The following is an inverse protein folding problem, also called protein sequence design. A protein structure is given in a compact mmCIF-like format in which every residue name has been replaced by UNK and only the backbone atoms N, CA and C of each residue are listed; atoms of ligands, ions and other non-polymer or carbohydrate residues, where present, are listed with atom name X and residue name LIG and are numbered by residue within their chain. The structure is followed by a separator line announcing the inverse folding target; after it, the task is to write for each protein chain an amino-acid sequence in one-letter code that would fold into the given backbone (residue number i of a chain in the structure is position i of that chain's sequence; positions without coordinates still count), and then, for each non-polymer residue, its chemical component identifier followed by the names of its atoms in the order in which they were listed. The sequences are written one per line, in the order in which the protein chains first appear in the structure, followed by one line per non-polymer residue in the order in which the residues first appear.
data_IF_791378357118
#
_entry.id   IF_791378357118
#
_cell.length_a   1.000
_cell.length_b   1.000
_cell.length_c   1.000
_cell.angle_alpha   90.00
_cell.angle_beta   90.00
_cell.angle_gamma   90.00
#
_symmetry.space_group_name_H-M   'P 1'
#
loop_
_entity.id
_entity.type
_entity.pdbx_description
1 polymer ?
#
# COMPACT_ATOMS: atom_id res chain seq x y z
N UNK A 1 10.02 1.42 -9.26
CA UNK A 1 9.21 0.50 -8.33
C UNK A 1 10.36 0.84 -7.48
N UNK A 2 9.74 0.70 -5.79
CA UNK A 2 10.65 1.51 -4.51
C UNK A 2 10.29 0.59 -3.84
N UNK A 3 11.59 0.72 -3.01
CA UNK A 3 11.30 -0.16 -1.34
C UNK A 3 10.53 0.94 -0.30
N UNK A 4 9.41 -0.10 -0.48
CA UNK A 4 8.20 0.28 0.38
C UNK A 4 8.40 0.41 2.09
N UNK A 5 9.13 -0.46 2.19
CA UNK A 5 9.41 -1.05 4.04
C UNK A 5 9.48 0.73 4.19
N UNK A 6 10.65 1.34 3.76
CA UNK A 6 11.05 2.58 4.53
C UNK A 6 10.22 4.25 3.89
N UNK A 7 9.03 4.85 4.90
CA UNK A 7 8.19 5.50 4.40
C UNK A 7 9.09 6.54 3.52
N UNK A 8 10.30 7.14 4.05
CA UNK A 8 11.06 7.65 3.13
C UNK A 8 11.22 8.01 1.85
N UNK A 9 10.97 6.57 1.28
CA UNK A 9 11.51 6.51 -0.03
C UNK A 9 9.91 6.17 -0.91
N UNK A 10 9.15 6.26 -0.05
CA UNK A 10 7.65 6.47 -0.46
C UNK A 10 7.29 8.28 -0.65
N UNK A 11 8.01 8.47 0.17
CA UNK A 11 7.85 10.28 0.13
C UNK A 11 8.73 10.60 -0.96
N UNK A 12 9.55 10.48 -1.31
CA UNK A 12 10.44 11.03 -2.15
C UNK A 12 10.13 10.33 -3.98
N UNK A 13 9.57 9.22 -3.90
CA UNK A 13 9.05 8.77 -4.95
C UNK A 13 7.74 9.03 -5.57
N UNK A 14 7.08 9.70 -5.15
CA UNK A 14 5.48 10.27 -5.05
C UNK A 14 5.74 11.76 -6.64
N UNK A 15 5.57 11.56 -7.62
CA UNK A 15 5.71 12.74 -8.33
C UNK A 15 4.31 13.52 -9.01
N UNK A 16 4.12 14.11 -9.89
CA UNK A 16 2.52 15.36 -9.93
C UNK A 16 1.73 14.70 -10.82
N UNK A 17 2.68 13.32 -11.27
CA UNK A 17 1.76 12.82 -12.02
C UNK A 17 1.53 11.45 -11.96
N UNK A 18 1.96 11.12 -10.21
CA UNK A 18 1.62 9.55 -10.12
C UNK A 18 -0.11 9.95 -9.60
N UNK A 19 -0.61 8.14 -9.98
CA UNK A 19 -2.05 8.07 -9.99
C UNK A 19 -2.22 6.97 -9.43
N UNK A 20 -0.94 6.02 -8.72
CA UNK A 20 -1.43 4.54 -8.60
C UNK A 20 -0.24 4.61 -7.51
N UNK A 21 -0.57 3.65 -5.98
CA UNK A 21 0.30 3.44 -5.51
C UNK A 21 -0.18 1.73 -5.45
N UNK A 22 0.62 0.81 -5.36
CA UNK A 22 0.43 -0.36 -5.35
C UNK A 22 1.41 -0.88 -4.28
N UNK A 23 0.85 -1.68 -3.21
CA UNK A 23 1.53 -2.12 -1.81
C UNK A 23 0.90 -3.46 -1.96
N UNK A 24 1.93 -4.85 -1.59
CA UNK A 24 1.73 -5.43 -0.82
C UNK A 24 2.34 -6.15 0.14
N UNK A 25 1.40 -6.60 1.22
CA UNK A 25 2.17 -6.87 2.67
C UNK A 25 1.21 -7.95 2.96
N UNK A 26 1.76 -9.08 3.99
CA UNK A 26 3.46 -9.15 3.48
C UNK A 26 4.11 -9.28 2.42
N UNK A 27 4.71 -9.25 2.04
CA UNK A 27 5.74 -9.11 -0.08
C UNK A 27 6.02 -10.86 0.01
N UNK A 28 5.63 -11.04 -1.37
CA UNK A 28 6.07 -12.67 -1.55
C UNK A 28 7.35 -12.40 -2.46
N UNK A 29 8.26 -13.16 -2.24
CA UNK A 29 8.41 -14.52 -0.81
C UNK A 29 8.73 -13.95 0.34
N UNK A 30 9.84 -12.69 0.10
CA UNK A 30 10.47 -12.17 1.36
C UNK A 30 9.93 -12.00 2.63
N UNK A 31 8.30 -11.86 2.69
CA UNK A 31 7.62 -11.18 3.76
C UNK A 31 8.08 -9.86 4.45
N UNK A 32 8.15 -9.05 3.41
CA UNK A 32 8.45 -7.63 4.19
C UNK A 32 6.98 -7.30 4.39
N UNK A 33 7.22 -6.20 5.45
CA UNK A 33 6.13 -5.46 5.79
C UNK A 33 5.88 -3.85 5.09
N UNK A 34 4.83 -3.67 5.26
CA UNK A 34 5.04 -1.79 4.58
C UNK A 34 4.20 -1.38 5.86
N UNK A 35 4.38 -0.44 6.27
CA UNK A 35 3.52 0.86 6.46
C UNK A 35 2.52 1.40 5.91
N UNK A 36 0.87 0.31 6.16
CA UNK A 36 -0.15 0.69 5.09
C UNK A 36 -0.55 2.22 5.25
N UNK A 37 -0.79 2.43 7.05
CA UNK A 37 -1.37 3.67 7.41
C UNK A 37 -0.24 4.79 7.30
N UNK A 38 1.15 4.45 7.13
CA UNK A 38 1.72 5.89 6.60
C UNK A 38 2.08 6.03 5.36
N UNK A 39 1.99 5.45 4.62
CA UNK A 39 1.72 5.07 3.09
C UNK A 39 0.28 6.02 2.59
N UNK A 40 -0.76 5.69 3.49
CA UNK A 40 -1.80 6.01 3.39
C UNK A 40 -1.88 7.72 3.47
N UNK A 41 -1.05 8.09 4.78
CA UNK A 41 -1.05 9.16 5.32
C UNK A 41 -0.14 10.57 4.48
N UNK A 42 0.82 9.81 4.02
CA UNK A 42 1.46 10.18 2.61
C UNK A 42 0.76 11.06 1.75
N UNK A 43 -0.30 10.49 1.00
CA UNK A 43 -0.87 10.63 -0.07
C UNK A 43 -2.77 11.41 0.59
N UNK A 44 -2.61 11.33 1.68
CA UNK A 44 -4.18 12.08 2.29
C UNK A 44 -4.46 13.25 0.96
N UNK A 45 -3.72 13.92 1.36
CA UNK A 45 -4.15 15.53 0.46
C UNK A 45 -4.02 15.44 -1.09
N UNK A 46 -3.86 14.10 -1.57
CA UNK A 46 -3.41 13.94 -2.90
C UNK A 46 -4.92 13.00 -3.74
N UNK A 47 -5.94 13.70 -3.86
CA UNK A 47 -7.78 12.90 -4.01
C UNK A 47 -7.11 12.11 -5.72
N UNK A 48 -5.99 12.56 -6.26
CA UNK A 48 -5.83 11.87 -7.52
C UNK A 48 -5.20 10.34 -7.62
N UNK A 49 -4.62 10.22 -6.23
CA UNK A 49 -3.80 8.78 -6.37
C UNK A 49 -4.53 7.92 -5.63
N UNK A 50 -4.47 6.63 -5.89
CA UNK A 50 -5.66 5.35 -5.80
C UNK A 50 -4.44 4.56 -5.17
N UNK A 51 -4.73 4.49 -3.65
CA UNK A 51 -4.25 3.16 -3.11
C UNK A 51 -4.37 1.97 -3.31
N UNK A 52 -3.76 1.21 -3.33
CA UNK A 52 -4.12 -0.58 -3.20
C UNK A 52 -3.69 -1.43 -2.77
N UNK A 53 -4.00 -1.98 -1.89
CA UNK A 53 -3.15 -3.41 -1.25
C UNK A 53 -3.78 -4.74 -1.70
N UNK A 54 -2.53 -5.18 -1.83
CA UNK A 54 -2.73 -6.74 -1.97
C UNK A 54 -2.82 -6.78 -0.51
N UNK A 55 -3.76 -7.39 -0.08
CA UNK A 55 -3.87 -8.71 1.26
C UNK A 55 -4.32 -10.03 0.64
N UNK A 56 -3.83 -10.81 -0.44
CA UNK A 56 -3.69 -12.17 -0.56
C UNK A 56 -2.63 -12.88 0.90
N UNK A 57 -1.92 -12.80 1.31
CA UNK A 57 -1.55 -13.44 2.83
C UNK A 57 -1.76 -13.47 3.52
N UNK A 58 -2.53 -12.02 4.20
CA UNK A 58 -3.13 -11.99 5.30
C UNK A 58 -4.66 -12.39 5.67
N UNK A 59 -5.18 -12.06 4.09
CA UNK A 59 -6.89 -12.31 4.34
C UNK A 59 -7.23 -10.75 5.08
N UNK A 60 -8.67 -10.99 4.60
CA UNK A 60 -9.70 -9.62 5.56
C UNK A 60 -9.52 -10.30 6.95
N UNK A 61 -9.18 -11.50 7.44
CA UNK A 61 -9.45 -11.74 8.44
C UNK A 61 -8.55 -10.92 9.72
N UNK A 62 -7.34 -11.33 9.00
CA UNK A 62 -6.11 -10.94 9.95
C UNK A 62 -5.68 -9.26 9.92
N UNK A 63 -5.88 -8.96 8.37
CA UNK A 63 -5.90 -7.36 8.25
C UNK A 63 -6.75 -6.62 7.07
N UNK A 64 -7.03 -5.63 7.78
CA UNK A 64 -7.97 -4.70 7.05
C UNK A 64 -7.59 -3.41 6.27
N UNK A 65 -6.93 -3.28 5.44
CA UNK A 65 -6.55 -2.64 4.59
C UNK A 65 -7.05 -0.84 4.50
N UNK A 66 -8.31 -1.32 4.51
CA UNK A 66 -9.12 0.19 4.15
C UNK A 66 -9.63 0.60 5.80
N UNK A 67 -9.74 -0.12 6.85
CA UNK A 67 -9.13 0.54 8.07
C UNK A 67 -8.09 1.04 7.96
N UNK A 68 -6.97 1.04 7.29
CA UNK A 68 -5.70 1.65 7.75
C UNK A 68 -5.63 2.71 6.46
N UNK A 69 -6.63 3.52 5.56
CA UNK A 69 -6.67 4.45 4.67
C UNK A 69 -6.21 4.04 3.22
N UNK A 70 -6.47 2.48 2.78
CA UNK A 70 -6.28 1.81 1.55
C UNK A 70 -7.74 2.26 0.97
N UNK A 71 -7.48 2.70 -0.06
CA UNK A 71 -8.67 3.03 -1.15
C UNK A 71 -9.10 1.59 -1.85
N UNK A 72 -8.14 0.92 -1.94
CA UNK A 72 -8.75 -1.04 -2.71
C UNK A 72 -7.93 -1.92 -2.01
N UNK A 73 -8.84 -2.55 -1.63
CA UNK A 73 -8.15 -3.84 -1.51
C UNK A 73 -8.15 -4.91 -2.66
N UNK A 74 -6.76 -5.47 -2.67
CA UNK A 74 -6.78 -6.81 -4.10
C UNK A 74 -6.69 -8.51 -2.57
N UNK A 75 -6.91 -9.62 -3.47
CA UNK A 75 -7.25 -10.65 -3.08
C UNK A 75 -7.15 -11.15 -4.53
N UNK A 76 -5.46 -12.47 -4.06
CA UNK A 76 -5.40 -13.64 -5.57
C UNK A 76 -6.82 -14.90 -4.52
N UNK A 77 -7.50 -15.41 -5.13
CA UNK A 77 -8.06 -16.58 -4.38
C UNK A 77 -7.71 -17.67 -4.63
N UNK A 78 -6.84 -17.86 -5.79
CA UNK A 78 -6.32 -19.26 -6.21
C UNK A 78 -5.54 -19.92 -5.01
#
# INVERSE_FOLDING_TARGET
FVDMVELKNNANAIQPNTKKIWIETPTNPNMKMVDIAGVAKLIENQTQIISVVDNTIMSSYFQKPLSLGALIVHHSYT
#
